data_IF_157069249712
#
_entry.id   IF_157069249712
#
_cell.length_a   1.000
_cell.length_b   1.000
_cell.length_c   1.000
_cell.angle_alpha   90.00
_cell.angle_beta   90.00
_cell.angle_gamma   90.00
#
_symmetry.space_group_name_H-M   'P 1'
#
loop_
_entity.id
_entity.type
_entity.pdbx_description
1 polymer ?
#
# COMPACT_ATOMS: atom_id res chain seq x y z
N UNK A 1 11.95 -23.56 -21.77
CA UNK A 1 10.72 -23.20 -21.44
C UNK A 1 11.15 -22.74 -19.77
N UNK A 2 11.68 -23.55 -18.49
CA UNK A 2 12.18 -23.45 -17.33
C UNK A 2 13.08 -21.70 -17.19
N UNK A 3 13.71 -21.69 -18.69
CA UNK A 3 14.15 -20.43 -18.11
C UNK A 3 13.56 -19.12 -18.12
N UNK A 4 12.58 -18.64 -18.94
CA UNK A 4 11.61 -18.06 -19.34
C UNK A 4 10.40 -17.71 -17.99
N UNK A 5 10.19 -19.05 -17.06
CA UNK A 5 9.90 -18.97 -16.05
C UNK A 5 10.34 -18.48 -15.07
N UNK A 6 11.36 -18.80 -14.48
CA UNK A 6 12.38 -18.26 -13.88
C UNK A 6 12.63 -17.30 -14.02
N UNK A 7 12.81 -16.60 -15.23
CA UNK A 7 12.61 -14.99 -15.36
C UNK A 7 11.55 -14.12 -15.06
N UNK A 8 10.30 -14.75 -15.42
CA UNK A 8 9.06 -14.19 -14.61
C UNK A 8 8.56 -14.43 -13.50
N UNK A 9 9.06 -15.12 -13.04
CA UNK A 9 9.82 -15.31 -11.39
C UNK A 9 10.37 -14.48 -10.76
N UNK A 10 11.41 -14.41 -11.27
CA UNK A 10 12.53 -13.37 -10.61
C UNK A 10 11.90 -11.85 -10.96
N UNK A 11 11.31 -11.16 -12.14
CA UNK A 11 10.23 -10.34 -12.63
C UNK A 11 9.40 -10.03 -11.41
N UNK A 12 8.51 -10.96 -10.98
CA UNK A 12 7.42 -11.19 -10.37
C UNK A 12 7.46 -10.72 -8.92
N UNK A 13 9.06 -11.29 -8.42
CA UNK A 13 9.78 -11.21 -7.24
C UNK A 13 10.17 -9.92 -6.87
N UNK A 14 10.88 -9.33 -8.16
CA UNK A 14 11.41 -7.74 -8.35
C UNK A 14 10.29 -7.25 -8.42
N UNK A 15 9.28 -6.69 -8.87
CA UNK A 15 7.94 -5.72 -8.85
C UNK A 15 7.04 -5.86 -7.59
N UNK A 16 8.13 -6.77 -6.42
CA UNK A 16 6.73 -6.76 -4.98
C UNK A 16 7.03 -6.02 -4.25
N UNK A 17 8.72 -6.16 -4.04
CA UNK A 17 9.50 -5.33 -3.07
C UNK A 17 10.35 -4.30 -4.11
N UNK A 18 10.47 -2.64 -3.22
CA UNK A 18 10.88 -1.63 -4.04
C UNK A 18 12.36 -1.86 -3.12
N UNK A 19 13.13 -1.85 -3.95
CA UNK A 19 14.52 -1.93 -3.39
C UNK A 19 15.06 -0.66 -2.75
N UNK A 20 14.98 0.72 -3.03
CA UNK A 20 14.52 1.90 -2.73
C UNK A 20 14.35 2.25 -1.15
N UNK A 21 13.20 1.62 -1.30
CA UNK A 21 12.25 1.82 0.56
C UNK A 21 13.58 0.68 1.37
N UNK A 22 13.81 -0.83 1.12
CA UNK A 22 14.64 -1.06 2.07
C UNK A 22 16.43 -0.67 2.14
N UNK A 23 16.87 -0.12 1.23
CA UNK A 23 17.75 0.65 1.21
C UNK A 23 17.75 2.07 2.49
N UNK A 24 16.71 2.63 2.20
CA UNK A 24 16.46 3.16 2.69
C UNK A 24 16.07 3.12 3.95
N UNK A 25 14.88 2.46 4.52
CA UNK A 25 15.01 1.40 6.19
C UNK A 25 16.27 1.21 6.50
N UNK A 26 17.17 0.32 5.61
CA UNK A 26 18.18 -0.09 6.67
C UNK A 26 19.29 0.86 7.10
N UNK A 27 19.14 2.03 6.15
CA UNK A 27 20.31 3.36 6.48
C UNK A 27 19.37 4.32 7.95
N UNK A 28 18.11 4.14 7.68
CA UNK A 28 17.16 4.65 9.35
C UNK A 28 17.64 4.02 10.49
N UNK A 29 18.00 2.56 10.09
CA UNK A 29 17.77 1.37 11.07
C UNK A 29 19.28 1.73 11.82
N UNK A 30 20.12 1.67 10.77
CA UNK A 30 21.32 1.97 11.34
C UNK A 30 21.80 3.29 12.03
N UNK A 31 21.41 4.41 11.45
CA UNK A 31 21.16 5.80 12.45
C UNK A 31 20.76 5.72 13.74
N UNK A 32 19.52 4.79 13.57
CA UNK A 32 18.89 4.52 15.25
C UNK A 32 19.95 3.49 16.48
N UNK A 33 20.90 2.30 15.55
CA UNK A 33 21.42 1.35 16.30
C UNK A 33 22.15 2.26 17.50
N UNK A 34 22.92 3.40 17.42
CA UNK A 34 23.55 4.04 18.57
C UNK A 34 22.71 5.34 19.10
N UNK A 35 21.49 5.68 18.31
CA UNK A 35 20.77 6.67 19.13
C UNK A 35 19.58 6.52 19.88
N UNK A 36 18.71 5.01 19.35
CA UNK A 36 18.09 4.50 19.86
C UNK A 36 17.56 3.25 19.89
N UNK A 37 18.32 1.90 20.63
CA UNK A 37 18.56 1.10 19.98
C UNK A 37 17.38 0.20 20.62
N UNK A 38 16.71 0.67 21.13
CA UNK A 38 14.98 -0.13 21.48
C UNK A 38 14.37 0.23 19.93
N UNK A 39 14.43 1.24 19.22
CA UNK A 39 13.71 1.90 18.17
C UNK A 39 14.19 1.29 17.18
N UNK A 40 15.43 0.69 17.16
CA UNK A 40 16.24 0.30 15.94
C UNK A 40 15.71 -1.02 16.34
N UNK A 41 15.68 -1.65 16.79
CA UNK A 41 14.86 -3.63 16.67
C UNK A 41 13.71 -3.21 16.82
N UNK A 42 12.63 -2.40 17.07
CA UNK A 42 11.19 -2.62 16.59
C UNK A 42 11.14 -2.68 14.55
N UNK A 43 12.23 -1.32 14.47
CA UNK A 43 12.00 -0.90 12.86
C UNK A 43 13.13 -2.38 12.25
N UNK A 44 13.92 -3.24 12.62
CA UNK A 44 14.19 -4.08 12.31
C UNK A 44 13.36 -5.75 11.92
N UNK A 45 12.42 -5.59 13.36
CA UNK A 45 10.83 -6.46 13.38
C UNK A 45 9.69 -5.71 12.29
N UNK A 46 9.08 -5.02 11.80
CA UNK A 46 8.50 -3.98 11.11
C UNK A 46 8.88 -4.24 9.64
N UNK A 47 10.46 -3.97 8.97
CA UNK A 47 10.92 -4.17 8.19
C UNK A 47 10.98 -6.00 7.67
N UNK A 48 11.46 -6.67 8.47
CA UNK A 48 11.41 -8.31 8.36
C UNK A 48 9.31 -8.72 8.06
N UNK A 49 8.65 -7.66 8.96
CA UNK A 49 7.34 -8.45 8.98
C UNK A 49 6.55 -7.98 7.23
N UNK A 50 6.92 -6.81 6.82
CA UNK A 50 7.09 -6.30 5.17
C UNK A 50 7.29 -7.20 4.29
N UNK A 51 8.83 -7.65 4.58
CA UNK A 51 9.80 -8.17 3.79
C UNK A 51 8.76 -9.99 3.27
N UNK A 52 8.47 -10.65 4.31
CA UNK A 52 7.48 -11.89 4.70
C UNK A 52 6.75 -11.56 4.38
N UNK A 53 5.54 -10.92 4.17
CA UNK A 53 4.10 -10.19 3.82
C UNK A 53 3.85 -10.18 2.26
N UNK A 54 5.24 -9.46 1.47
CA UNK A 54 5.60 -9.56 0.07
C UNK A 54 5.60 -10.57 -0.39
N UNK A 55 6.65 -11.71 0.37
CA UNK A 55 6.54 -13.22 -0.15
C UNK A 55 5.90 -13.73 -0.43
N UNK A 56 4.38 -14.05 0.91
CA UNK A 56 3.28 -14.43 0.71
C UNK A 56 2.19 -14.44 -0.14
N UNK A 57 2.54 -12.19 -0.15
CA UNK A 57 1.42 -12.38 -1.35
C UNK A 57 0.75 -12.84 -2.46
N UNK A 58 2.34 -14.10 -2.85
CA UNK A 58 2.44 -14.28 -4.39
C UNK A 58 1.39 -15.81 -4.14
N UNK A 59 0.97 -16.07 -2.90
CA UNK A 59 0.08 -17.42 -2.96
C UNK A 59 -1.26 -17.30 -2.75
N UNK A 60 -1.71 -15.63 -2.22
CA UNK A 60 -3.21 -15.73 -1.90
C UNK A 60 -3.74 -14.68 -2.92
N UNK A 61 -5.28 -15.21 -3.40
CA UNK A 61 -5.65 -14.60 -3.90
C UNK A 61 -6.68 -13.48 -3.48
N UNK A 62 -6.47 -13.19 -1.41
CA UNK A 62 -7.37 -12.35 -0.93
C UNK A 62 -6.81 -12.70 0.30
N UNK A 63 -6.89 -11.54 1.60
CA UNK A 63 -6.29 -11.18 2.71
C UNK A 63 -7.20 -10.31 2.63
N UNK A 64 -7.54 -10.58 4.13
CA UNK A 64 -8.20 -8.98 5.19
C UNK A 64 -7.62 -7.70 5.33
N UNK A 65 -9.26 -6.90 5.21
CA UNK A 65 -8.22 -5.60 5.43
C UNK A 65 -7.31 -5.31 6.65
N UNK A 66 -7.76 -5.79 8.07
CA UNK A 66 -6.59 -5.75 9.03
C UNK A 66 -5.61 -6.12 8.88
N UNK A 67 -5.44 -7.34 8.36
CA UNK A 67 -3.82 -7.78 7.54
C UNK A 67 -2.96 -6.62 6.49
N UNK A 68 -3.65 -6.65 5.66
CA UNK A 68 -3.12 -5.56 4.70
C UNK A 68 -2.53 -4.13 5.39
N UNK A 69 -3.91 -3.49 6.31
CA UNK A 69 -3.61 -2.59 7.78
C UNK A 69 -2.20 -2.52 8.44
N UNK A 70 -2.27 -3.83 8.87
CA UNK A 70 -0.82 -4.17 9.77
C UNK A 70 0.45 -4.38 9.07
N UNK A 71 0.85 -4.24 7.98
CA UNK A 71 1.80 -4.16 7.22
C UNK A 71 1.81 -2.86 6.64
N UNK A 72 0.87 -2.03 6.38
CA UNK A 72 0.97 -0.56 6.25
C UNK A 72 1.31 0.12 7.10
N UNK A 73 0.56 -0.14 8.70
CA UNK A 73 1.02 0.43 9.73
C UNK A 73 3.41 0.23 9.88
N UNK A 74 3.19 -0.86 9.52
CA UNK A 74 4.43 -0.99 9.80
C UNK A 74 5.82 -0.24 8.94
N UNK A 75 4.96 -0.15 7.74
CA UNK A 75 5.59 0.64 6.56
C UNK A 75 5.61 2.02 6.63
N UNK A 76 4.68 2.27 7.05
CA UNK A 76 4.51 3.69 7.59
C UNK A 76 5.25 4.50 8.37
N UNK A 77 5.21 3.46 9.91
CA UNK A 77 6.69 3.80 11.01
C UNK A 77 7.52 3.81 10.65
N UNK A 78 8.28 2.96 9.71
CA UNK A 78 9.88 3.24 9.10
C UNK A 78 9.49 3.99 7.97
N UNK A 79 8.27 4.82 7.57
CA UNK A 79 9.17 6.22 6.45
C UNK A 79 8.87 6.86 7.54
N UNK A 80 8.26 7.34 9.02
CA UNK A 80 8.37 8.50 9.50
C UNK A 80 9.49 8.47 10.33
N UNK A 81 10.56 7.37 10.31
CA UNK A 81 11.93 7.34 10.74
C UNK A 81 12.76 8.60 9.94
N UNK A 82 12.39 8.26 8.47
CA UNK A 82 12.85 8.79 7.56
C UNK A 82 12.56 10.53 7.25
N UNK A 83 11.06 10.42 7.62
CA UNK A 83 10.52 11.96 7.39
C UNK A 83 10.47 12.77 8.56
N UNK A 84 10.25 12.03 9.67
CA UNK A 84 10.41 12.26 10.88
C UNK A 84 8.63 13.19 10.97
N UNK A 85 8.98 14.68 11.80
CA UNK A 85 7.52 15.49 11.46
C UNK A 85 7.22 15.63 10.07
N UNK A 86 7.86 15.48 9.62
CA UNK A 86 7.12 15.98 8.00
C UNK A 86 5.84 14.97 7.74
N UNK A 87 5.98 13.44 8.13
CA UNK A 87 4.85 13.01 7.58
C UNK A 87 4.03 12.71 8.81
N UNK A 88 2.75 12.98 8.46
CA UNK A 88 1.44 13.29 9.51
C UNK A 88 0.81 11.57 9.06
N UNK A 89 0.12 10.85 9.82
CA UNK A 89 -0.51 9.58 9.20
C UNK A 89 -1.76 9.66 9.85
N UNK A 90 -3.10 9.87 9.17
CA UNK A 90 -4.25 9.71 9.92
C UNK A 90 -5.09 8.35 9.19
N UNK A 91 -5.81 7.43 10.34
CA UNK A 91 -6.75 6.23 10.32
C UNK A 91 -8.06 6.87 10.30
N UNK A 92 -9.12 6.65 9.75
CA UNK A 92 -10.27 6.48 9.91
C UNK A 92 -10.70 5.24 9.39
N UNK A 93 -10.91 4.21 10.21
CA UNK A 93 -11.08 3.39 9.75
C UNK A 93 -12.37 2.52 10.62
N UNK A 94 -13.63 2.30 9.84
CA UNK A 94 -14.70 1.54 10.51
C UNK A 94 -14.12 0.25 10.83
N UNK A 95 -14.21 -0.40 12.19
CA UNK A 95 -13.90 -2.03 12.55
C UNK A 95 -14.51 -3.03 11.75
N UNK A 96 -16.05 -2.65 11.47
CA UNK A 96 -16.59 -3.86 10.69
C UNK A 96 -15.88 -4.17 9.81
N UNK A 97 -15.35 -3.35 8.75
CA UNK A 97 -14.59 -3.39 7.20
C UNK A 97 -13.14 -4.15 7.61
N UNK A 98 -12.74 -4.77 8.71
CA UNK A 98 -11.51 -5.19 9.13
C UNK A 98 -11.45 -6.54 8.51
N UNK A 99 -12.82 -7.46 8.84
CA UNK A 99 -12.59 -8.82 7.86
C UNK A 99 -12.96 -8.58 6.39
N UNK A 100 -13.04 -7.72 5.92
CA UNK A 100 -13.04 -7.51 4.72
C UNK A 100 -11.83 -8.19 3.66
N UNK A 101 -12.56 -8.96 2.59
CA UNK A 101 -11.55 -9.67 1.58
C UNK A 101 -10.88 -8.54 0.72
N UNK A 102 -9.72 -8.29 0.48
CA UNK A 102 -9.18 -7.07 0.06
C UNK A 102 -7.58 -7.97 -1.16
N UNK A 103 -7.82 -7.74 -1.99
CA UNK A 103 -6.57 -8.35 -3.05
C UNK A 103 -4.68 -7.77 -2.06
N UNK A 104 -4.32 -9.15 -1.96
CA UNK A 104 -3.06 -8.52 -1.15
C UNK A 104 -2.16 -7.73 -1.63
N UNK A 105 -1.66 -7.15 -0.96
CA UNK A 105 -0.61 -5.96 -0.92
C UNK A 105 -1.53 -4.26 -1.91
N UNK A 106 -2.63 -4.58 -1.59
CA UNK A 106 -3.16 -3.31 -2.51
C UNK A 106 -3.11 -2.13 -1.86
N UNK A 107 -3.54 -1.84 -0.71
CA UNK A 107 -3.53 -0.83 0.21
C UNK A 107 -1.92 -0.69 0.07
N UNK A 108 -0.95 -1.61 0.28
CA UNK A 108 0.36 -1.23 0.83
C UNK A 108 0.95 -0.39 -0.62
N UNK A 109 0.51 -1.17 -2.12
CA UNK A 109 0.84 -0.63 -3.10
C UNK A 109 0.26 1.09 -3.18
N UNK A 110 -0.68 1.54 -2.81
CA UNK A 110 -1.34 2.55 -2.86
C UNK A 110 -0.36 3.30 -1.98
N UNK A 111 -0.50 3.30 -0.79
CA UNK A 111 -0.09 4.26 0.21
C UNK A 111 2.05 3.94 -0.25
N UNK A 112 2.59 3.07 -0.64
CA UNK A 112 4.15 3.13 -1.14
C UNK A 112 3.70 4.93 -2.51
N UNK A 113 2.63 4.62 -3.35
CA UNK A 113 2.48 5.46 -4.10
C UNK A 113 2.05 6.81 -3.94
N UNK A 114 1.45 7.09 -2.40
CA UNK A 114 1.40 8.50 -2.04
C UNK A 114 2.50 8.90 -1.56
N UNK A 115 3.58 7.90 -0.38
CA UNK A 115 4.87 8.11 -0.16
C UNK A 115 5.69 8.83 -1.23
N UNK A 116 5.80 7.94 -2.29
CA UNK A 116 7.06 8.48 -3.51
C UNK A 116 6.74 9.35 -4.49
N UNK A 117 5.45 9.38 -4.79
CA UNK A 117 4.69 10.27 -5.89
C UNK A 117 4.03 11.85 -4.94
N UNK A 118 3.65 11.80 -3.74
CA UNK A 118 3.03 12.93 -3.16
C UNK A 118 4.54 13.37 -1.89
N UNK A 119 4.36 12.64 -1.09
CA UNK A 119 5.61 13.38 0.38
C UNK A 119 6.58 13.70 0.12
N UNK A 120 7.04 12.41 -1.08
CA UNK A 120 8.94 12.66 -0.77
C UNK A 120 9.29 13.75 -2.05
N UNK A 121 8.00 14.60 -2.69
CA UNK A 121 8.70 15.44 -3.72
C UNK A 121 8.04 16.83 -2.58
N UNK A 122 7.56 16.94 -1.30
CA UNK A 122 7.39 17.94 -0.75
C UNK A 122 8.63 18.03 0.69
N UNK A 123 9.01 19.75 0.23
CA UNK A 123 10.10 20.11 1.33
C UNK A 123 9.39 19.82 2.54
N UNK A 124 8.26 20.85 2.51
CA UNK A 124 7.32 21.06 4.00
C UNK A 124 6.82 19.61 4.44
N UNK A 125 7.11 18.40 3.85
CA UNK A 125 6.20 17.08 4.31
C UNK A 125 4.41 17.35 3.98
N UNK A 126 4.01 16.37 4.27
CA UNK A 126 2.60 16.32 4.09
C UNK A 126 1.83 15.11 5.18
N UNK A 127 1.08 14.95 4.89
CA UNK A 127 0.05 14.01 5.20
C UNK A 127 -0.53 12.85 4.17
N UNK A 128 -0.55 11.39 5.33
CA UNK A 128 -1.73 10.37 4.79
C UNK A 128 -2.77 10.03 5.32
N UNK A 129 -3.50 10.50 4.78
CA UNK A 129 -5.00 9.74 5.01
C UNK A 129 -5.59 8.37 4.73
N UNK A 130 -5.56 7.03 5.64
CA UNK A 130 -6.58 6.28 5.29
C UNK A 130 -7.81 6.09 5.74
N UNK A 131 -8.79 5.55 4.80
CA UNK A 131 -10.17 5.31 5.24
C UNK A 131 -10.59 4.41 4.52
N UNK A 132 -11.53 3.43 5.49
CA UNK A 132 -12.27 2.91 4.87
C UNK A 132 -13.55 2.43 5.65
N UNK A 133 -14.43 2.19 5.23
CA UNK A 133 -16.08 2.02 5.78
C UNK A 133 -16.75 1.79 4.74
N UNK A 134 -18.18 1.06 5.03
CA UNK A 134 -19.04 0.40 4.25
C UNK A 134 -20.50 1.50 3.56
N UNK A 135 -20.05 1.64 2.48
CA UNK A 135 -21.64 2.61 1.59
C UNK A 135 -22.63 1.67 1.27
N UNK A 136 -23.61 1.60 1.95
CA UNK A 136 -24.52 0.81 1.05
C UNK A 136 -24.11 -1.20 1.12
N UNK A 137 -23.87 -1.16 -0.31
CA UNK A 137 -23.54 -2.34 -0.38
C UNK A 137 -22.29 -2.83 -0.66
N UNK A 138 -21.50 -1.98 -0.78
CA UNK A 138 -19.68 -1.76 -1.03
C UNK A 138 -18.95 -0.95 0.00
N UNK A 139 -17.97 -2.07 -0.08
CA UNK A 139 -16.77 -1.44 0.69
C UNK A 139 -15.85 -0.52 -0.04
N UNK A 140 -16.12 0.82 0.68
CA UNK A 140 -15.31 2.12 0.55
C UNK A 140 -13.95 2.08 0.76
N UNK A 141 -12.69 2.31 0.42
CA UNK A 141 -11.31 2.05 1.01
C UNK A 141 -10.64 3.44 0.31
N UNK A 142 -10.28 4.64 0.86
CA UNK A 142 -9.56 5.40 0.31
C UNK A 142 -8.44 5.86 1.25
N UNK A 143 -7.23 6.71 0.11
CA UNK A 143 -6.53 6.95 0.48
C UNK A 143 -6.04 8.21 -0.15
N UNK A 144 -6.02 9.37 0.94
CA UNK A 144 -5.71 10.45 0.55
C UNK A 144 -4.18 11.12 0.86
N UNK A 145 -3.24 12.08 -0.16
CA UNK A 145 -2.23 12.38 0.58
C UNK A 145 -2.02 13.61 0.01
N UNK A 146 -0.99 14.17 0.56
CA UNK A 146 -0.26 15.90 -0.12
C UNK A 146 0.09 15.57 -1.25
N UNK A 147 0.15 15.99 -2.32
CA UNK A 147 0.84 16.03 -3.70
C UNK A 147 -0.35 16.74 -4.52
N UNK A 148 0.60 16.05 -6.01
CA UNK A 148 -0.40 16.93 -7.43
C UNK A 148 -0.03 15.45 -8.02
N UNK A 149 -0.96 14.90 -9.23
CA UNK A 149 -0.82 14.11 -10.17
C UNK A 149 -0.54 15.23 -10.97
N UNK A 150 0.79 15.18 -11.75
CA UNK A 150 0.90 16.10 -12.93
C UNK A 150 0.19 15.07 -14.46
N UNK A 151 -0.12 15.63 -15.04
CA UNK A 151 -1.00 15.25 -16.61
C UNK A 151 -0.30 14.43 -17.30
N UNK A 152 1.20 14.16 -17.32
CA UNK A 152 2.20 12.82 -18.17
C UNK A 152 2.32 11.60 -16.66
N UNK A 153 1.62 11.63 -15.31
CA UNK A 153 1.39 10.40 -14.88
C UNK A 153 0.64 9.45 -15.61
N UNK A 154 0.79 8.87 -16.94
CA UNK A 154 -0.06 7.87 -17.29
C UNK A 154 -0.35 7.10 -16.06
N UNK A 155 -1.66 6.54 -16.11
CA UNK A 155 -2.31 5.63 -15.06
C UNK A 155 -1.10 4.46 -15.03
N UNK A 156 -0.18 3.93 -15.84
CA UNK A 156 0.50 3.11 -16.41
C UNK A 156 1.76 3.00 -15.26
N UNK A 157 1.85 4.08 -14.39
CA UNK A 157 2.67 3.27 -13.03
C UNK A 157 2.24 1.93 -12.65
N UNK A 158 3.58 1.29 -12.99
CA UNK A 158 3.93 -0.16 -12.64
C UNK A 158 2.73 -0.95 -11.48
N UNK A 159 2.64 -0.21 -10.71
CA UNK A 159 1.93 -0.38 -9.66
C UNK A 159 0.04 -0.15 -9.50
N UNK A 160 0.15 0.83 -9.44
CA UNK A 160 -1.23 1.25 -10.00
C UNK A 160 -2.04 0.11 -11.20
N UNK A 161 -1.58 0.26 -12.38
CA UNK A 161 -1.54 -0.04 -13.68
C UNK A 161 -2.11 -2.12 -13.11
N UNK A 162 -1.40 -2.86 -12.24
CA UNK A 162 -1.41 -4.01 -11.44
C UNK A 162 -2.46 -4.44 -10.96
N UNK A 163 -2.69 -3.27 -9.48
CA UNK A 163 -4.14 -3.01 -9.21
C UNK A 163 -5.05 -2.86 -9.68
N UNK A 164 -5.56 -1.82 -10.67
CA UNK A 164 -6.83 -2.39 -11.64
C UNK A 164 -6.74 -3.28 -12.42
N UNK A 165 -5.94 -4.21 -12.93
CA UNK A 165 -6.02 -5.44 -13.58
C UNK A 165 -6.51 -6.37 -12.27
N UNK A 166 -5.64 -6.42 -11.27
CA UNK A 166 -5.94 -7.46 -10.20
C UNK A 166 -7.64 -7.50 -10.00
N UNK A 167 -8.11 -5.61 -9.83
CA UNK A 167 -9.25 -5.51 -8.96
C UNK A 167 -10.77 -6.30 -10.19
N UNK A 168 -10.16 -6.06 -11.35
CA UNK A 168 -10.96 -6.49 -12.59
C UNK A 168 -10.80 -8.12 -12.98
N UNK A 169 -9.57 -8.76 -12.60
CA UNK A 169 -9.33 -10.41 -12.14
C UNK A 169 -10.46 -10.63 -11.10
N UNK A 170 -10.51 -10.09 -10.14
CA UNK A 170 -11.46 -10.77 -8.98
C UNK A 170 -12.70 -10.58 -8.98
N UNK A 171 -12.82 -9.53 -9.15
CA UNK A 171 -14.48 -8.75 -8.86
C UNK A 171 -15.49 -8.26 -10.17
N UNK A 172 -14.18 -8.15 -11.55
CA UNK A 172 -14.78 -8.05 -12.73
C UNK A 172 -15.38 -6.53 -12.71
N UNK A 173 -16.59 -6.59 -13.09
CA UNK A 173 -17.14 -5.20 -12.93
C UNK A 173 -17.60 -4.41 -11.58
N UNK A 174 -17.91 -5.13 -10.56
CA UNK A 174 -17.84 -4.88 -9.46
C UNK A 174 -17.24 -3.98 -8.75
N UNK A 175 -15.75 -4.06 -8.85
CA UNK A 175 -14.81 -3.21 -8.25
C UNK A 175 -14.77 -2.08 -9.14
N UNK A 176 -14.09 -0.57 -8.65
CA UNK A 176 -13.85 0.24 -9.31
C UNK A 176 -12.85 1.07 -8.57
N UNK A 177 -11.52 1.18 -9.29
CA UNK A 177 -10.87 2.51 -8.59
C UNK A 177 -10.32 3.35 -9.46
N UNK A 178 -10.19 4.34 -8.51
CA UNK A 178 -10.06 6.00 -9.32
C UNK A 178 -8.21 6.95 -8.49
N UNK A 179 -8.17 7.02 -9.54
CA UNK A 179 -7.17 8.60 -8.56
C UNK A 179 -7.10 9.80 -9.27
N UNK A 180 -7.48 10.86 -8.43
CA UNK A 180 -7.58 12.17 -9.00
C UNK A 180 -7.34 12.79 -8.17
N UNK A 181 -6.83 14.30 -8.62
CA UNK A 181 -6.50 15.58 -7.81
C UNK A 181 -7.55 15.51 -7.24
N UNK A 182 -7.90 15.87 -5.72
CA UNK A 182 -9.32 16.57 -5.30
C UNK A 182 -8.90 18.09 -5.25
N UNK A 183 -7.89 18.57 -5.08
CA UNK A 183 -7.13 19.88 -5.13
C UNK A 183 -5.86 20.02 -5.69
N UNK A 184 -5.28 21.75 -5.78
CA UNK A 184 -3.83 21.80 -5.98
C UNK A 184 -2.95 21.11 -5.52
N UNK A 185 -3.61 20.81 -4.42
CA UNK A 185 -2.38 19.76 -3.52
C UNK A 185 -2.66 18.70 -2.33
N UNK A 186 -3.59 17.73 -3.21
CA UNK A 186 -4.22 16.50 -2.81
C UNK A 186 -4.59 15.71 -3.51
N UNK A 187 -3.97 14.28 -3.61
CA UNK A 187 -4.47 13.08 -4.64
C UNK A 187 -5.27 12.38 -3.35
N UNK A 188 -6.06 11.82 -4.05
CA UNK A 188 -7.21 10.94 -3.40
C UNK A 188 -6.96 9.56 -4.14
N UNK A 189 -6.87 8.65 -3.73
CA UNK A 189 -6.88 7.01 -4.36
C UNK A 189 -8.05 6.83 -3.85
N UNK A 190 -9.25 5.85 -4.60
CA UNK A 190 -10.52 5.66 -4.14
C UNK A 190 -10.60 4.30 -4.84
N UNK A 191 -10.81 2.95 -3.70
CA UNK A 191 -11.29 1.69 -4.40
C UNK A 191 -12.27 1.08 -3.81
N UNK A 192 -13.90 0.87 -4.55
CA UNK A 192 -14.64 0.31 -4.31
C UNK A 192 -14.57 -1.04 -4.64
N UNK A 193 -14.75 -1.90 -3.41
CA UNK A 193 -15.06 -3.48 -3.71
C UNK A 193 -16.51 -3.62 -3.12
N UNK A 194 -17.08 -5.04 -3.87
CA UNK A 194 -18.20 -5.49 -3.16
C UNK A 194 -18.08 -5.92 -2.35
N UNK A 195 -18.90 -6.00 -0.95
CA UNK A 195 -19.48 -6.64 0.10
C UNK A 195 -19.59 -8.22 -0.21
N UNK A 196 -18.51 -9.17 0.91
CA UNK A 196 -18.64 -10.40 0.75
C UNK A 196 -18.54 -11.23 -0.33
N UNK A 197 -18.31 -11.04 -2.18
CA UNK A 197 -18.26 -11.40 -3.37
C UNK A 197 -17.38 -12.30 -3.26
N UNK A 198 -16.63 -12.80 -2.11
CA UNK A 198 -16.02 -14.29 -2.11
C UNK A 198 -16.56 -15.53 -1.13
N UNK A 199 -17.60 -15.01 -0.12
CA UNK A 199 -18.15 -15.58 -0.18
C UNK A 199 -19.36 -17.07 -1.01
N UNK A 200 -19.34 -16.34 -1.50
CA UNK A 200 -20.80 -16.56 -2.52
C UNK A 200 -19.80 -17.71 -3.90
N UNK A 201 -18.21 -17.56 -4.14
CA UNK A 201 -17.78 -18.58 -4.60
C UNK A 201 -17.27 -19.82 -4.33
N UNK A 202 -17.75 -19.94 -2.78
CA UNK A 202 -17.87 -21.56 -2.57
C UNK A 202 -19.05 -22.77 -2.28
N UNK A 203 -20.18 -22.73 -3.14
CA UNK A 203 -21.31 -23.30 -3.30
C UNK A 203 -20.96 -24.05 -4.62
#
# INVERSE_FOLDING_TARGET
>A
MESLVKELQLKTIKSHINPHFIFNALNSIRALVDENPERARKAITELSNILRSSMQAEKAETTTLERELSIVRDYLELEQIRFEDRLKVEYNIDEDTLDQQVPPMMLQTLVENAIKHGISKQISGGFIRICSDFTDDHHELIIENTGQLNDKVNADGFGIGSTTERLKLLYGNDAFFQIKNLNSNIVQARVILPVNALSSLKQ
#
